data_IF_773817358286
#
_entry.id   IF_773817358286
#
_cell.length_a   1.000
_cell.length_b   1.000
_cell.length_c   1.000
_cell.angle_alpha   90.00
_cell.angle_beta   90.00
_cell.angle_gamma   90.00
#
_symmetry.space_group_name_H-M   'P 1'
#
loop_
_entity.id
_entity.type
_entity.pdbx_description
1 polymer ?
#
# COMPACT_ATOMS: atom_id res chain seq x y z
N UNK A 1 -6.59 3.51 12.56
CA UNK A 1 -6.28 2.34 11.26
C UNK A 1 -7.34 1.34 11.89
N UNK A 2 -7.48 0.44 13.28
CA UNK A 2 -8.18 -0.59 13.20
C UNK A 2 -9.62 -0.35 12.54
N UNK A 3 -10.39 0.63 12.86
CA UNK A 3 -11.44 0.99 12.63
C UNK A 3 -11.98 1.09 10.99
N UNK A 4 -11.02 1.71 9.52
CA UNK A 4 -10.55 1.75 8.77
C UNK A 4 -10.33 0.01 8.28
N UNK A 5 -9.65 -0.68 8.83
CA UNK A 5 -9.27 -1.67 8.40
C UNK A 5 -10.79 -2.82 8.61
N UNK A 6 -11.57 -2.63 10.22
CA UNK A 6 -12.60 -3.24 9.75
C UNK A 6 -13.60 -2.87 8.90
N UNK A 7 -13.54 -1.79 8.31
CA UNK A 7 -14.81 -1.06 7.43
C UNK A 7 -14.13 -1.96 6.37
N UNK A 8 -13.36 -2.12 6.02
CA UNK A 8 -12.61 -2.71 4.53
C UNK A 8 -13.09 -4.43 4.59
N UNK A 9 -12.36 -5.04 5.59
CA UNK A 9 -13.14 -6.22 5.97
C UNK A 9 -14.46 -6.60 6.44
N UNK A 10 -15.29 -5.47 6.50
CA UNK A 10 -16.50 -6.02 7.41
C UNK A 10 -16.69 -6.71 8.61
N UNK A 11 -17.62 -6.57 9.05
CA UNK A 11 -17.89 -5.93 10.54
C UNK A 11 -17.83 -7.94 10.97
N UNK A 12 -18.00 -8.56 10.20
CA UNK A 12 -17.51 -10.41 10.65
C UNK A 12 -15.70 -10.63 10.47
N UNK A 13 -15.16 -9.73 10.18
CA UNK A 13 -13.71 -9.63 10.21
C UNK A 13 -13.35 -9.99 11.64
N UNK A 14 -12.28 -11.27 12.01
CA UNK A 14 -11.93 -11.55 13.33
C UNK A 14 -10.78 -10.43 13.70
N UNK A 15 -9.73 -10.50 14.42
CA UNK A 15 -9.25 -9.61 14.93
C UNK A 15 -8.21 -9.90 14.81
N UNK A 16 -7.60 -10.96 14.08
CA UNK A 16 -6.23 -11.48 13.40
C UNK A 16 -6.43 -10.99 11.90
N UNK A 17 -7.51 -11.57 11.25
CA UNK A 17 -7.77 -10.52 9.53
C UNK A 17 -7.38 -8.96 10.11
N UNK A 18 -7.88 -8.60 10.80
CA UNK A 18 -7.23 -7.26 10.67
C UNK A 18 -6.37 -6.64 11.35
N UNK A 19 -5.19 -7.28 12.24
CA UNK A 19 -4.12 -7.41 12.60
C UNK A 19 -3.40 -7.87 11.20
N UNK A 20 -3.75 -8.40 10.43
CA UNK A 20 -3.02 -8.74 9.28
C UNK A 20 -2.60 -8.23 8.72
N UNK A 21 -4.08 -7.50 7.78
CA UNK A 21 -4.48 -6.42 7.10
C UNK A 21 -3.98 -5.06 7.66
N UNK A 22 -3.94 -4.71 8.72
CA UNK A 22 -3.67 -3.68 9.03
C UNK A 22 -1.35 -3.38 8.69
N UNK A 23 -1.53 -4.62 9.40
CA UNK A 23 0.05 -4.41 9.38
C UNK A 23 0.92 -4.66 7.87
N UNK A 24 -0.29 -5.07 7.04
CA UNK A 24 0.06 -5.15 5.22
C UNK A 24 -0.04 -3.94 4.49
N UNK A 25 -0.75 -2.98 5.18
CA UNK A 25 -0.97 -1.42 4.71
C UNK A 25 0.07 -0.96 5.29
N UNK A 26 0.35 -1.11 6.74
CA UNK A 26 1.33 -0.24 7.41
C UNK A 26 2.63 -0.23 6.00
N UNK A 27 2.89 -1.99 6.23
CA UNK A 27 4.19 -2.24 5.55
C UNK A 27 4.65 -1.55 4.56
N UNK A 28 3.38 -1.82 3.72
CA UNK A 28 3.24 -0.92 1.94
C UNK A 28 3.22 0.51 2.46
N UNK A 29 2.74 0.95 3.14
CA UNK A 29 2.88 2.86 3.07
C UNK A 29 4.00 3.06 3.71
N UNK A 30 4.69 2.29 4.31
CA UNK A 30 6.54 2.72 4.90
C UNK A 30 7.27 2.14 4.39
N UNK A 31 7.00 1.11 3.44
CA UNK A 31 7.85 1.00 2.40
C UNK A 31 8.06 1.95 1.41
N UNK A 32 6.88 2.52 0.49
CA UNK A 32 6.57 3.22 -0.53
C UNK A 32 7.34 4.77 0.56
N UNK A 33 6.63 5.39 1.87
CA UNK A 33 7.38 5.92 2.08
C UNK A 33 8.66 6.70 2.11
N UNK A 34 9.60 5.39 2.92
CA UNK A 34 11.04 5.10 2.94
C UNK A 34 11.94 5.54 1.28
N UNK A 35 10.94 4.61 0.28
CA UNK A 35 11.55 4.83 -1.33
C UNK A 35 10.62 6.44 -2.00
N UNK A 36 10.16 7.20 -1.40
CA UNK A 36 9.91 8.36 -1.91
C UNK A 36 10.86 8.86 -1.32
N UNK A 37 10.73 9.26 0.70
CA UNK A 37 11.82 10.56 0.76
C UNK A 37 13.39 9.60 1.35
N UNK A 38 13.32 8.88 1.16
CA UNK A 38 14.98 8.79 1.65
C UNK A 38 16.04 7.94 0.71
N UNK A 39 14.78 7.60 -0.39
CA UNK A 39 15.10 6.07 -1.24
C UNK A 39 15.61 6.68 -2.57
N UNK A 40 15.61 5.40 -3.39
CA UNK A 40 16.73 5.22 -4.67
C UNK A 40 15.42 5.69 -6.03
N UNK A 41 14.07 5.85 -5.72
CA UNK A 41 13.04 5.40 -6.48
C UNK A 41 12.71 6.29 -7.66
N UNK A 42 13.12 7.42 -7.90
CA UNK A 42 12.81 7.95 -8.97
C UNK A 42 14.95 7.85 -9.84
N UNK A 43 15.30 7.64 -9.22
CA UNK A 43 16.90 7.00 -10.01
C UNK A 43 16.64 5.49 -10.70
N UNK A 44 15.48 4.52 -10.12
CA UNK A 44 15.99 3.61 -10.72
C UNK A 44 14.32 3.45 -11.62
N UNK A 45 12.71 3.79 -11.48
CA UNK A 45 12.18 4.00 -12.51
C UNK A 45 11.76 5.49 -13.23
N UNK A 46 12.49 6.57 -13.23
CA UNK A 46 12.86 7.88 -13.54
C UNK A 46 11.57 9.09 -12.58
N UNK A 47 11.74 10.30 -13.28
CA UNK A 47 11.50 11.36 -12.73
C UNK A 47 10.02 10.71 -12.15
N UNK A 48 9.51 11.40 -11.01
CA UNK A 48 7.85 11.29 -10.72
C UNK A 48 7.07 12.71 -10.70
N UNK A 49 6.56 12.98 -11.90
CA UNK A 49 5.92 14.08 -12.08
C UNK A 49 4.50 14.39 -11.39
N UNK A 50 4.11 13.35 -10.82
CA UNK A 50 2.82 13.59 -9.49
C UNK A 50 3.30 12.51 -8.73
N UNK A 51 3.58 12.56 -7.37
CA UNK A 51 3.59 11.80 -6.18
C UNK A 51 2.56 11.61 -5.48
N UNK A 52 1.61 12.10 -5.79
CA UNK A 52 0.28 11.96 -5.04
C UNK A 52 -0.52 10.61 -5.63
N UNK A 53 -0.48 11.46 -7.31
CA UNK A 53 -0.97 10.36 -8.48
C UNK A 53 -0.58 8.55 -8.20
N UNK A 54 1.07 8.80 -7.83
CA UNK A 54 1.88 7.56 -7.64
C UNK A 54 1.51 6.61 -6.71
N UNK A 55 0.99 7.74 -5.52
CA UNK A 55 0.89 7.24 -3.65
C UNK A 55 -0.81 6.43 -4.50
N UNK A 56 -1.78 6.81 -4.77
CA UNK A 56 -2.76 6.68 -5.11
C UNK A 56 -2.58 4.62 -6.05
N UNK A 57 -2.28 5.41 -7.29
CA UNK A 57 -1.45 4.31 -8.04
C UNK A 57 -1.02 2.76 -7.16
N UNK A 58 -0.54 3.18 -6.29
CA UNK A 58 0.19 2.19 -5.55
C UNK A 58 -0.40 1.27 -4.68
N UNK A 59 -1.49 2.03 -4.19
CA UNK A 59 -2.27 1.64 -3.06
C UNK A 59 -3.64 0.95 -3.72
N UNK A 60 -4.25 1.19 -5.00
CA UNK A 60 -4.99 0.60 -5.96
C UNK A 60 -4.01 -0.69 -6.32
N UNK A 61 -3.39 -0.65 -7.05
CA UNK A 61 -2.48 -1.94 -7.43
C UNK A 61 -2.11 -2.61 -5.97
N UNK A 62 -1.81 -2.88 -5.12
CA UNK A 62 -1.69 -4.02 -4.08
C UNK A 62 -3.11 -4.13 -3.46
N UNK A 63 -4.28 -3.83 -3.47
CA UNK A 63 -5.55 -3.58 -3.39
C UNK A 63 -6.02 -4.76 -4.45
N UNK A 64 -5.83 -4.74 -5.47
CA UNK A 64 -6.52 -5.45 -6.78
C UNK A 64 -5.23 -6.56 -6.80
N UNK A 65 -4.54 -6.54 -6.06
CA UNK A 65 -2.78 -7.83 -6.38
C UNK A 65 -2.34 -7.41 -7.42
N UNK A 66 -0.84 -8.25 -7.40
CA UNK A 66 -0.17 -8.18 -8.10
C UNK A 66 -0.25 -9.52 -9.31
N UNK A 67 -0.51 -8.99 -10.29
CA UNK A 67 -1.01 -10.39 -11.36
C UNK A 67 0.68 -9.91 -12.64
N UNK A 68 1.27 -11.29 -12.07
CA UNK A 68 2.34 -12.04 -12.51
C UNK A 68 1.80 -11.41 -14.52
N UNK A 69 2.38 -10.74 -15.47
CA UNK A 69 2.32 -10.86 -16.50
C UNK A 69 3.62 -12.52 -17.26
N UNK A 70 2.69 -13.46 -17.89
CA UNK A 70 3.61 -14.32 -18.42
C UNK A 70 4.18 -13.95 -19.60
#
# INVERSE_FOLDING_TARGET
MLLAVRQILGDSASIDEIRIQATAMWSLAHGLATLLIDGPLERKIGKISDRRALVRSVAQRAAEGFRYVE
#
